data_IF_394764978705
#
_entry.id   IF_394764978705
#
_cell.length_a   1.000
_cell.length_b   1.000
_cell.length_c   1.000
_cell.angle_alpha   90.00
_cell.angle_beta   90.00
_cell.angle_gamma   90.00
#
_symmetry.space_group_name_H-M   'P 1'
#
loop_
_entity.id
_entity.type
_entity.pdbx_description
1 polymer ?
#
# COMPACT_ATOMS: atom_id res chain seq x y z
N UNK A 1 -19.49 3.27 -7.68
CA UNK A 1 -19.27 2.05 -8.96
C UNK A 1 -17.47 2.09 -7.94
N UNK A 2 -17.29 1.09 -8.32
CA UNK A 2 -15.80 0.40 -7.57
C UNK A 2 -14.60 0.87 -8.37
N UNK A 3 -13.69 1.77 -7.50
CA UNK A 3 -12.36 2.12 -8.17
C UNK A 3 -11.33 1.64 -9.26
N UNK A 4 -11.64 2.22 -10.14
CA UNK A 4 -10.60 1.30 -11.35
C UNK A 4 -9.82 0.26 -10.80
N UNK A 5 -8.97 0.66 -9.74
CA UNK A 5 -7.69 -0.21 -9.37
C UNK A 5 -8.42 -1.25 -9.22
N UNK A 6 -9.49 -1.71 -8.71
CA UNK A 6 -10.16 -3.26 -8.05
C UNK A 6 -11.07 -3.51 -8.54
N UNK A 7 -11.24 -3.05 -10.16
CA UNK A 7 -12.12 -3.68 -10.91
C UNK A 7 -11.57 -4.87 -11.30
N UNK A 8 -11.96 -6.14 -11.90
CA UNK A 8 -11.46 -7.28 -12.07
C UNK A 8 -12.61 -8.32 -11.81
N UNK A 9 -12.56 -9.03 -12.51
CA UNK A 9 -13.65 -10.19 -12.96
C UNK A 9 -13.67 -11.53 -12.08
N UNK A 10 -11.89 -11.82 -11.66
CA UNK A 10 -11.33 -12.31 -10.63
C UNK A 10 -10.60 -11.88 -9.41
N UNK A 11 -10.16 -12.88 -8.27
CA UNK A 11 -9.27 -12.29 -7.28
C UNK A 11 -8.31 -11.88 -7.89
N UNK A 12 -7.57 -11.04 -7.45
CA UNK A 12 -6.65 -10.26 -8.22
C UNK A 12 -5.28 -10.94 -7.19
N UNK A 13 -4.00 -11.14 -7.48
CA UNK A 13 -2.84 -11.59 -6.73
C UNK A 13 -1.89 -10.42 -6.55
N UNK A 14 -1.40 -10.02 -5.24
CA UNK A 14 -0.61 -9.07 -5.39
C UNK A 14 0.54 -9.52 -4.67
N UNK A 15 2.11 -9.61 -5.56
CA UNK A 15 2.91 -9.67 -4.97
C UNK A 15 3.40 -8.74 -3.34
N UNK A 16 3.24 -10.02 -2.59
CA UNK A 16 3.55 -9.12 -0.73
C UNK A 16 5.17 -8.76 -0.68
N UNK A 17 5.50 -7.41 -0.93
CA UNK A 17 7.29 -6.66 -0.77
C UNK A 17 7.62 -7.03 -2.20
N UNK A 18 6.63 -7.53 -3.35
CA UNK A 18 7.08 -7.80 -4.67
C UNK A 18 7.84 -9.22 -4.63
N UNK A 19 7.06 -10.64 -3.58
CA UNK A 19 7.14 -11.86 -3.37
C UNK A 19 8.78 -11.96 -2.41
N UNK A 20 8.44 -11.27 -1.53
CA UNK A 20 9.54 -11.58 -0.26
C UNK A 20 9.66 -12.95 -0.12
N UNK A 21 9.03 -14.07 -0.38
CA UNK A 21 9.54 -15.55 -0.28
C UNK A 21 10.34 -15.88 -1.52
N UNK A 22 10.49 -15.29 -2.48
CA UNK A 22 11.17 -15.76 -3.63
C UNK A 22 12.46 -15.07 -4.09
N UNK A 23 12.41 -13.47 -3.66
CA UNK A 23 13.75 -12.73 -4.13
C UNK A 23 14.03 -12.00 -2.92
N UNK A 24 14.76 -10.67 -2.80
CA UNK A 24 14.84 -10.00 -2.13
C UNK A 24 14.04 -9.06 -1.81
N UNK A 25 13.04 -8.66 -0.98
CA UNK A 25 11.97 -8.17 -0.66
C UNK A 25 12.48 -6.69 -0.86
N UNK A 26 11.15 -5.89 -1.57
CA UNK A 26 10.92 -4.28 -1.72
C UNK A 26 12.52 -4.07 -2.74
N UNK A 27 12.65 -5.10 -3.47
CA UNK A 27 13.52 -4.76 -4.86
C UNK A 27 13.28 -4.35 -6.09
N UNK A 28 13.63 -3.71 -7.08
CA UNK A 28 13.53 -4.17 -8.23
C UNK A 28 13.33 -5.71 -9.22
N UNK A 29 14.71 -6.28 -8.62
CA UNK A 29 14.46 -7.25 -8.75
C UNK A 29 13.36 -8.70 -8.40
N UNK A 30 12.96 -8.52 -7.48
CA UNK A 30 11.95 -8.83 -6.83
C UNK A 30 10.40 -7.92 -7.80
N UNK A 31 10.39 -7.08 -7.72
CA UNK A 31 8.98 -7.16 -8.40
C UNK A 31 9.32 -7.46 -10.08
N UNK A 32 10.35 -7.18 -10.70
CA UNK A 32 10.29 -7.84 -12.00
C UNK A 32 10.23 -9.04 -11.76
N UNK A 33 10.94 -10.23 -10.70
CA UNK A 33 10.12 -11.90 -10.65
C UNK A 33 9.11 -11.81 -10.43
N UNK A 34 8.34 -11.61 -9.86
CA UNK A 34 6.57 -10.94 -9.49
C UNK A 34 5.81 -10.67 -10.71
N UNK A 35 6.26 -9.87 -11.23
CA UNK A 35 5.89 -9.18 -12.99
C UNK A 35 6.03 -11.02 -13.57
N UNK A 36 7.06 -11.78 -13.74
CA UNK A 36 7.62 -12.70 -14.77
C UNK A 36 6.79 -13.59 -14.21
N UNK A 37 6.39 -13.79 -13.33
CA UNK A 37 5.71 -14.69 -12.69
C UNK A 37 3.83 -14.83 -12.67
N UNK A 38 3.50 -14.01 -13.17
CA UNK A 38 2.23 -13.69 -13.56
C UNK A 38 1.50 -13.21 -12.37
N UNK A 39 2.23 -12.06 -11.45
CA UNK A 39 1.38 -11.09 -10.53
C UNK A 39 0.42 -10.00 -10.86
N UNK A 40 -0.72 -10.08 -10.63
CA UNK A 40 -1.56 -9.05 -10.85
C UNK A 40 -1.10 -7.44 -10.39
N UNK A 41 -0.27 -7.51 -9.31
CA UNK A 41 0.06 -6.44 -9.01
C UNK A 41 1.27 -6.73 -7.65
N UNK A 42 1.82 -5.29 -7.49
CA UNK A 42 2.29 -5.51 -6.25
C UNK A 42 1.87 -4.96 -4.82
N UNK A 43 2.53 -5.00 -3.96
CA UNK A 43 2.32 -4.59 -2.92
C UNK A 43 4.38 -4.05 -2.53
N UNK A 44 4.18 -3.01 -1.90
CA UNK A 44 5.66 -2.53 -1.25
C UNK A 44 5.13 -1.55 -0.13
N UNK A 45 6.71 -1.82 0.69
CA UNK A 45 6.51 -0.51 1.77
C UNK A 45 7.21 0.86 1.45
N UNK A 46 6.76 1.72 2.06
CA UNK A 46 7.20 2.83 1.56
C UNK A 46 7.86 4.02 3.03
N UNK A 47 8.99 4.61 3.00
CA UNK A 47 9.29 5.75 3.95
C UNK A 47 10.13 6.97 2.96
N UNK A 48 10.59 7.64 4.24
CA UNK A 48 11.18 9.03 3.76
C UNK A 48 12.80 8.85 4.26
N UNK A 49 13.82 9.14 3.33
CA UNK A 49 15.24 9.29 3.13
C UNK A 49 15.13 11.24 4.11
N UNK A 50 16.51 11.28 4.70
CA UNK A 50 17.24 13.19 5.07
C UNK A 50 16.62 14.00 3.84
N UNK A 51 16.50 13.76 2.82
CA UNK A 51 16.63 14.94 1.40
C UNK A 51 15.16 14.87 0.91
N UNK A 52 14.27 13.95 1.75
CA UNK A 52 13.26 14.08 1.22
C UNK A 52 12.48 13.45 0.10
N UNK A 53 13.12 12.38 -0.05
CA UNK A 53 13.01 11.03 -1.15
C UNK A 53 11.90 10.15 -0.68
N UNK A 54 10.65 9.91 -1.36
CA UNK A 54 10.34 8.62 -0.98
C UNK A 54 10.86 6.88 -1.75
N UNK A 55 11.48 6.16 -0.03
CA UNK A 55 12.22 5.13 -0.74
C UNK A 55 11.33 4.12 -0.33
N UNK A 56 11.46 2.54 -1.57
CA UNK A 56 10.89 1.48 -0.98
C UNK A 56 11.59 0.64 0.09
N UNK A 57 10.94 0.77 1.08
CA UNK A 57 11.74 -0.22 2.34
C UNK A 57 11.12 -0.17 3.80
N UNK A 58 10.72 -1.22 4.10
CA UNK A 58 9.84 -1.84 5.29
C UNK A 58 10.33 -1.51 6.48
N UNK A 59 11.61 -1.35 6.94
CA UNK A 59 11.66 -1.22 8.45
C UNK A 59 12.44 0.56 8.63
N UNK A 60 12.60 0.79 9.98
CA UNK A 60 13.01 2.07 10.13
C UNK A 60 14.72 1.58 9.77
N UNK A 61 15.34 0.83 10.05
CA UNK A 61 16.55 1.03 10.15
C UNK A 61 17.15 -0.10 8.93
N UNK A 62 18.22 0.05 8.16
CA UNK A 62 18.54 -0.75 6.95
C UNK A 62 19.47 -1.82 7.05
N UNK A 63 19.75 -2.14 8.38
CA UNK A 63 20.37 -3.20 8.79
C UNK A 63 19.96 -4.85 8.03
N UNK A 64 19.14 -4.94 8.32
CA UNK A 64 18.43 -6.97 8.09
C UNK A 64 18.20 -6.94 6.78
N UNK A 65 18.40 -5.49 5.91
CA UNK A 65 18.18 -6.04 4.04
C UNK A 65 19.16 -5.88 3.54
N UNK A 66 20.28 -4.83 4.36
CA UNK A 66 21.51 -4.13 3.35
C UNK A 66 22.31 -4.15 4.52
N UNK A 67 22.57 -4.63 5.28
CA UNK A 67 23.62 -4.51 6.31
C UNK A 67 24.31 -3.02 6.40
N UNK A 68 23.59 -2.41 6.17
CA UNK A 68 23.82 -0.67 6.61
C UNK A 68 23.10 -0.27 8.09
N UNK A 69 23.98 0.07 8.78
CA UNK A 69 23.73 0.59 10.50
C UNK A 69 22.84 1.99 10.37
N UNK A 70 22.03 1.76 11.42
CA UNK A 70 21.26 3.42 11.22
C UNK A 70 20.35 3.38 11.04
N UNK A 71 19.54 4.64 11.36
CA UNK A 71 18.05 4.95 10.82
C UNK A 71 18.14 5.16 9.41
N UNK A 72 17.18 4.81 8.40
CA UNK A 72 17.05 5.02 7.60
C UNK A 72 16.43 6.84 6.56
N UNK A 73 15.54 7.60 7.85
CA UNK A 73 15.62 8.80 7.96
C UNK A 73 16.54 9.71 8.23
N UNK A 74 17.65 9.25 8.41
CA UNK A 74 19.23 9.79 8.60
C UNK A 74 19.88 9.63 7.64
N UNK A 75 19.58 8.83 6.27
CA UNK A 75 20.56 9.00 5.28
C UNK A 75 19.96 9.58 3.94
N UNK A 76 20.81 9.55 3.22
CA UNK A 76 20.58 10.42 1.81
C UNK A 76 19.87 9.42 0.98
N UNK A 77 18.62 9.65 -0.44
CA UNK A 77 18.50 9.12 -1.02
C UNK A 77 20.22 8.24 -2.22
N UNK A 78 20.60 8.73 -2.24
CA UNK A 78 22.18 8.57 -2.62
C UNK A 78 22.30 7.63 -1.99
N UNK A 79 22.76 7.45 -0.51
CA UNK A 79 23.01 5.97 0.11
C UNK A 79 22.66 5.36 -0.05
N UNK A 80 20.75 5.53 0.26
CA UNK A 80 20.89 4.04 0.49
C UNK A 80 19.96 3.38 -1.06
N UNK A 81 20.26 4.18 -2.09
CA UNK A 81 20.03 3.83 -3.55
C UNK A 81 20.89 2.50 -3.85
N UNK A 82 22.21 3.80 -3.23
CA UNK A 82 23.75 2.33 -3.57
C UNK A 82 23.46 0.94 -2.55
N UNK A 83 22.49 1.18 -1.80
CA UNK A 83 22.43 0.33 -0.59
C UNK A 83 21.49 -0.85 -1.90
N UNK A 84 21.40 -0.54 -2.89
CA UNK A 84 20.16 -1.28 -3.43
C UNK A 84 18.85 -1.11 -3.22
N UNK A 85 18.20 -0.19 -2.80
CA UNK A 85 17.07 0.38 -2.16
C UNK A 85 16.50 1.18 -3.40
N UNK A 86 15.41 0.88 -3.85
CA UNK A 86 15.04 2.02 -4.79
C UNK A 86 13.86 2.96 -4.19
N UNK A 87 13.85 3.75 -5.11
CA UNK A 87 13.10 4.79 -4.87
C UNK A 87 11.28 4.66 -5.62
N UNK A 88 10.25 4.90 -4.99
CA UNK A 88 9.26 4.98 -5.12
C UNK A 88 8.79 5.36 -7.09
N UNK A 89 9.33 6.51 -6.77
CA UNK A 89 9.26 6.86 -8.46
C UNK A 89 9.76 6.24 -9.45
N UNK A 90 11.15 5.45 -9.13
CA UNK A 90 11.53 4.92 -9.92
C UNK A 90 11.16 3.48 -10.27
N UNK A 91 10.05 2.44 -9.35
CA UNK A 91 9.44 1.68 -9.45
C UNK A 91 8.15 1.89 -10.16
N UNK A 92 7.23 3.03 -10.04
CA UNK A 92 6.13 3.40 -10.44
C UNK A 92 6.40 3.36 -12.24
N UNK A 93 8.41 4.04 -12.27
CA UNK A 93 8.35 4.86 -13.75
C UNK A 93 8.62 3.34 -14.49
N UNK A 94 9.60 2.55 -13.93
CA UNK A 94 9.56 0.68 -14.53
C UNK A 94 8.05 0.16 -14.58
N UNK A 95 7.25 -0.38 -14.24
CA UNK A 95 6.06 -0.59 -14.03
C UNK A 95 5.18 -0.02 -14.39
N UNK A 96 4.73 0.65 -15.25
CA UNK A 96 4.07 1.70 -15.55
C UNK A 96 2.56 0.84 -15.86
N UNK A 97 2.20 -0.32 -16.09
CA UNK A 97 1.01 -0.83 -16.54
C UNK A 97 0.57 -1.90 -15.11
N UNK A 98 1.39 -1.68 -13.85
CA UNK A 98 1.26 -2.56 -12.51
C UNK A 98 0.20 -1.84 -11.81
N UNK A 99 -0.87 -3.00 -11.48
CA UNK A 99 -1.40 -1.98 -10.17
C UNK A 99 0.15 -1.94 -8.99
N UNK A 100 -0.03 -1.19 -8.08
CA UNK A 100 0.43 -0.74 -6.86
C UNK A 100 -0.12 -0.36 -5.60
N UNK A 101 0.20 -1.61 -4.92
CA UNK A 101 -0.37 -1.37 -3.47
C UNK A 101 1.01 -0.53 -2.80
N UNK A 102 0.61 0.35 -1.97
CA UNK A 102 1.59 1.45 -1.41
C UNK A 102 1.57 1.76 0.10
N UNK A 103 2.41 0.95 0.91
CA UNK A 103 1.87 0.66 2.40
C UNK A 103 3.01 2.08 2.89
N UNK A 104 2.36 3.16 3.84
CA UNK A 104 3.05 4.03 4.49
C UNK A 104 3.38 3.62 5.96
N UNK A 105 4.61 3.29 5.98
CA UNK A 105 4.86 3.36 7.31
C UNK A 105 5.26 4.51 8.33
N UNK A 106 4.99 5.49 7.59
CA UNK A 106 4.62 6.50 8.84
C UNK A 106 3.38 7.46 8.52
N UNK A 107 2.71 7.93 9.81
CA UNK A 107 1.48 7.95 10.10
C UNK A 107 1.18 9.54 10.22
N UNK A 108 2.04 10.29 9.27
CA UNK A 108 2.17 11.92 9.49
C UNK A 108 1.48 12.02 7.86
N UNK A 109 0.88 13.61 8.52
CA UNK A 109 0.61 14.61 7.10
C UNK A 109 1.92 14.42 5.96
N UNK A 110 2.62 15.17 6.49
CA UNK A 110 3.89 15.56 5.47
C UNK A 110 4.07 14.13 4.89
N UNK A 111 4.23 13.25 5.09
CA UNK A 111 4.94 11.56 4.08
C UNK A 111 3.59 11.20 3.70
N UNK A 112 2.03 11.52 3.71
CA UNK A 112 1.25 11.52 2.87
C UNK A 112 1.50 12.17 1.75
N UNK A 113 1.74 13.53 1.98
CA UNK A 113 2.00 14.87 0.86
C UNK A 113 2.96 14.52 0.16
N UNK A 114 4.60 14.25 0.14
CA UNK A 114 5.53 13.63 -0.45
C UNK A 114 4.98 12.13 -1.06
N UNK A 115 4.71 11.46 -0.44
CA UNK A 115 3.79 9.91 -1.23
C UNK A 115 2.78 10.33 -2.57
N UNK A 116 1.87 11.27 -2.39
CA UNK A 116 0.98 11.63 -3.49
C UNK A 116 1.65 12.68 -4.43
N UNK A 117 2.50 13.21 -3.86
CA UNK A 117 3.59 13.95 -5.37
C UNK A 117 3.75 13.42 -6.01
N UNK A 118 4.68 11.99 -5.45
CA UNK A 118 5.45 10.91 -6.19
C UNK A 118 4.24 9.97 -7.14
N UNK A 119 3.62 9.85 -6.48
CA UNK A 119 2.26 9.23 -7.42
C UNK A 119 1.79 9.77 -8.46
N UNK A 120 1.76 11.23 -7.98
CA UNK A 120 1.13 11.94 -8.96
C UNK A 120 1.61 12.78 -10.27
N UNK A 121 3.70 12.96 -10.04
CA UNK A 121 4.22 13.13 -10.78
C UNK A 121 4.89 12.03 -11.93
N UNK A 122 4.24 10.87 -11.53
CA UNK A 122 4.23 9.35 -12.06
C UNK A 122 3.20 8.91 -12.95
N UNK A 123 2.14 9.88 -13.14
CA UNK A 123 0.63 9.89 -13.55
C UNK A 123 -0.45 8.48 -13.23
N UNK A 124 -0.07 8.04 -12.38
CA UNK A 124 0.07 6.62 -11.33
C UNK A 124 -1.54 6.45 -10.43
N UNK A 125 -2.17 7.66 -10.58
CA UNK A 125 -3.25 7.69 -9.47
C UNK A 125 -4.30 6.77 -9.56
N UNK A 126 -4.43 6.22 -10.84
CA UNK A 126 -5.88 5.15 -11.22
C UNK A 126 -5.16 3.33 -10.96
N UNK A 127 -4.09 3.70 -10.91
CA UNK A 127 -3.01 2.11 -10.41
C UNK A 127 -2.82 2.25 -9.24
N UNK A 128 -2.70 2.87 -8.39
CA UNK A 128 -2.08 2.92 -6.97
C UNK A 128 -3.05 3.27 -5.67
N UNK A 129 -3.01 1.81 -5.17
CA UNK A 129 -3.92 1.85 -3.87
C UNK A 129 -3.02 2.47 -2.63
N UNK A 130 -3.18 3.87 -2.05
CA UNK A 130 -2.33 4.21 -0.87
C UNK A 130 -2.62 3.31 0.34
N UNK A 131 -2.38 2.53 1.20
CA UNK A 131 -1.86 1.94 2.59
C UNK A 131 -1.94 2.77 3.93
N UNK A 132 -2.03 2.59 4.98
CA UNK A 132 -1.61 2.77 6.27
C UNK A 132 -2.44 2.21 7.27
N UNK A 133 -1.65 1.93 8.45
CA UNK A 133 -2.32 1.38 9.84
C UNK A 133 -3.09 2.92 10.01
N UNK A 134 -2.58 3.54 10.07
CA UNK A 134 -2.65 4.70 10.69
C UNK A 134 -4.01 5.81 10.02
N UNK A 135 -4.99 6.78 10.12
CA UNK A 135 -6.01 7.29 9.63
C UNK A 135 -5.24 9.12 9.47
N UNK A 136 -4.18 9.19 9.79
CA UNK A 136 -3.66 10.73 9.77
C UNK A 136 -3.26 10.84 8.24
N UNK A 137 -1.87 9.90 7.78
CA UNK A 137 -1.33 9.86 6.70
C UNK A 137 -2.34 9.51 5.49
N UNK A 138 -3.59 9.06 5.67
CA UNK A 138 -4.74 8.29 4.86
C UNK A 138 -5.95 9.48 4.66
N UNK A 139 -6.43 10.13 5.88
CA UNK A 139 -7.28 11.53 5.37
C UNK A 139 -6.61 12.39 4.77
N UNK A 140 -5.31 13.17 4.88
CA UNK A 140 -4.23 14.01 4.14
C UNK A 140 -4.12 12.86 2.77
N UNK A 141 -4.05 11.65 2.67
CA UNK A 141 -3.94 11.41 0.89
C UNK A 141 -5.08 11.59 0.56
N UNK A 142 -6.35 11.19 1.13
CA UNK A 142 -7.49 11.43 0.29
C UNK A 142 -8.07 12.75 0.24
N UNK A 143 -7.60 13.68 1.17
CA UNK A 143 -8.04 15.02 0.71
C UNK A 143 -7.19 15.63 -0.55
N UNK A 144 -5.65 15.04 -0.48
CA UNK A 144 -4.77 15.90 -1.74
C UNK A 144 -5.58 15.35 -3.07
N UNK A 145 -5.21 13.88 -2.77
CA UNK A 145 -5.77 13.22 -4.51
C UNK A 145 -6.97 12.26 -4.26
N UNK A 146 -8.29 12.50 -4.19
CA UNK A 146 -9.49 11.71 -4.35
C UNK A 146 -8.71 10.73 -5.44
N UNK A 147 -8.54 10.80 -6.37
CA UNK A 147 -8.30 10.05 -7.48
C UNK A 147 -7.66 8.32 -7.31
N UNK A 148 -6.72 8.99 -6.23
CA UNK A 148 -6.20 7.92 -5.43
C UNK A 148 -6.73 6.87 -4.55
N UNK A 149 -6.87 5.47 -4.66
CA UNK A 149 -7.41 4.52 -4.16
C UNK A 149 -6.70 4.65 -3.21
N UNK A 150 -7.30 4.62 -1.66
CA UNK A 150 -7.01 4.21 -0.59
C UNK A 150 -7.76 2.91 0.29
N UNK A 151 -6.91 2.25 0.75
CA UNK A 151 -7.32 1.03 1.75
C UNK A 151 -8.31 1.70 3.44
N UNK A 152 -8.72 0.99 3.72
CA UNK A 152 -9.22 1.35 5.31
C UNK A 152 -8.10 1.03 5.99
N UNK A 153 -8.05 2.77 7.37
CA UNK A 153 -7.30 2.18 8.24
C UNK A 153 -7.89 1.32 9.27
N UNK A 154 -7.17 0.89 10.09
CA UNK A 154 -7.56 -0.42 11.15
C UNK A 154 -8.29 0.24 12.30
N UNK A 155 -8.71 1.27 12.28
CA UNK A 155 -10.13 2.00 13.20
C UNK A 155 -11.39 1.44 12.08
N UNK A 156 -10.94 1.88 10.67
CA UNK A 156 -12.02 2.07 9.85
C UNK A 156 -12.44 0.33 9.99
N UNK A 157 -11.49 -0.08 9.16
CA UNK A 157 -11.72 -1.54 9.60
C UNK A 157 -12.31 -2.68 10.92
N UNK A 158 -12.13 -2.12 11.93
CA UNK A 158 -12.81 -2.27 13.31
C UNK A 158 -14.16 -1.90 13.13
N UNK A 159 -14.71 -0.52 12.59
CA UNK A 159 -16.26 -0.25 12.14
C UNK A 159 -16.81 -1.02 11.59
N UNK A 160 -15.90 -1.39 10.29
CA UNK A 160 -16.80 -2.70 9.41
C UNK A 160 -16.79 -3.67 10.27
N UNK A 161 -15.99 -4.24 11.11
CA UNK A 161 -16.30 -5.69 11.35
C UNK A 161 -17.60 -5.77 12.06
N UNK A 162 -17.97 -4.61 13.04
CA UNK A 162 -18.82 -4.19 13.97
C UNK A 162 -20.00 -4.31 13.02
N UNK A 163 -20.07 -3.47 11.84
CA UNK A 163 -21.38 -3.01 11.21
C UNK A 163 -21.31 -4.53 10.50
N UNK A 164 -20.61 -5.02 9.89
CA UNK A 164 -21.12 -6.38 9.38
C UNK A 164 -21.87 -7.50 9.83
N UNK A 165 -20.88 -7.60 11.32
CA UNK A 165 -22.06 -8.68 12.29
C UNK A 165 -23.38 -8.10 12.85
N UNK A 166 -23.52 -6.71 12.84
CA UNK A 166 -25.10 -6.46 13.33
C UNK A 166 -26.10 -5.94 11.79
N UNK A 167 -25.41 -6.34 10.97
CA UNK A 167 -26.08 -6.35 9.48
C UNK A 167 -26.45 -4.43 9.00
N UNK A 168 -25.41 -3.78 9.89
CA UNK A 168 -25.99 -2.19 9.94
C UNK A 168 -25.01 -1.94 8.14
N UNK A 169 -25.96 -0.82 7.86
CA UNK A 169 -25.25 -0.60 6.22
C UNK A 169 -23.97 0.43 6.13
N UNK A 170 -23.35 -0.19 5.15
CA UNK A 170 -22.12 1.60 5.17
C UNK A 170 -23.11 2.41 4.48
N UNK A 171 -23.09 3.42 4.35
CA UNK A 171 -23.89 4.60 3.58
C UNK A 171 -22.69 5.55 2.75
N UNK A 172 -21.71 5.48 3.55
CA UNK A 172 -20.57 6.53 2.76
C UNK A 172 -19.01 6.33 4.08
N UNK A 173 -17.96 5.69 2.92
CA UNK A 173 -16.79 5.77 3.53
C UNK A 173 -15.83 6.49 2.62
N UNK A 174 -14.50 7.23 2.77
CA UNK A 174 -13.63 7.69 2.34
C UNK A 174 -12.52 6.54 1.63
N UNK A 175 -12.53 5.64 1.53
CA UNK A 175 -11.56 4.00 1.15
C UNK A 175 -12.41 3.40 0.08
N UNK A 176 -11.87 3.33 -0.45
CA UNK A 176 -11.32 1.86 -1.73
C UNK A 176 -11.69 0.62 -1.19
N UNK A 177 -11.13 -0.14 -0.50
CA UNK A 177 -11.48 -1.24 -0.02
C UNK A 177 -10.91 -1.74 1.56
N UNK A 178 -10.50 -2.58 1.62
CA UNK A 178 -9.96 -3.16 2.65
C UNK A 178 -8.70 -4.09 2.52
N UNK A 179 -7.82 -4.17 3.62
CA UNK A 179 -6.63 -4.50 3.34
C UNK A 179 -6.39 -5.23 4.89
N UNK A 180 -6.98 -6.37 4.64
CA UNK A 180 -7.12 -7.23 6.25
C UNK A 180 -6.59 -8.54 6.41
N UNK A 181 -6.02 -9.34 7.36
CA UNK A 181 -5.73 -10.80 7.33
C UNK A 181 -6.86 -11.28 7.53
N UNK A 182 -6.70 -12.38 7.29
CA UNK A 182 -8.11 -13.52 7.67
C UNK A 182 -8.32 -13.80 8.59
N UNK A 183 -7.27 -13.75 9.11
CA UNK A 183 -7.53 -13.98 10.79
C UNK A 183 -6.99 -12.61 12.23
N UNK A 184 -7.68 -12.84 12.66
CA UNK A 184 -6.63 -11.77 14.01
C UNK A 184 -6.96 -12.14 14.98
N UNK A 185 -6.13 -12.55 15.72
CA UNK A 185 -6.31 -13.48 17.29
C UNK A 185 -7.41 -14.62 17.06
N UNK A 186 -8.55 -14.42 17.76
CA UNK A 186 -9.70 -15.86 17.94
C UNK A 186 -10.65 -15.17 16.50
N UNK A 187 -10.92 -14.08 15.71
CA UNK A 187 -12.01 -13.49 15.10
C UNK A 187 -11.15 -13.38 13.38
N UNK A 188 -12.16 -14.56 12.88
CA UNK A 188 -12.24 -14.62 11.50
C UNK A 188 -12.56 -13.02 10.54
N UNK A 189 -12.03 -12.82 10.38
CA UNK A 189 -12.22 -11.24 9.77
C UNK A 189 -12.87 -11.60 8.72
N UNK A 190 -12.04 -12.00 7.71
CA UNK A 190 -12.44 -12.60 6.20
C UNK A 190 -13.87 -13.61 6.14
N UNK A 191 -14.63 -13.25 6.70
CA UNK A 191 -16.03 -14.33 6.26
C UNK A 191 -17.20 -13.85 5.28
N UNK A 192 -17.63 -14.83 4.91
CA UNK A 192 -18.67 -14.59 3.59
C UNK A 192 -20.06 -13.31 3.41
N UNK A 193 -19.87 -13.00 5.29
CA UNK A 193 -20.50 -12.00 5.65
C UNK A 193 -19.92 -10.31 5.09
N UNK A 194 -18.89 -10.43 5.95
CA UNK A 194 -17.86 -9.39 5.49
C UNK A 194 -17.91 -9.11 4.25
N UNK A 195 -17.41 -10.11 3.26
CA UNK A 195 -17.25 -9.93 1.88
C UNK A 195 -18.28 -9.43 1.02
N UNK A 196 -19.39 -9.43 1.64
CA UNK A 196 -21.11 -9.36 1.13
C UNK A 196 -20.99 -8.04 1.32
N UNK A 197 -20.89 -7.57 2.87
CA UNK A 197 -21.07 -6.37 3.31
C UNK A 197 -19.80 -5.40 2.24
N UNK A 198 -18.61 -5.49 2.27
CA UNK A 198 -17.84 -4.86 1.61
C UNK A 198 -18.53 -4.20 -0.20
N UNK A 199 -18.57 -6.02 -0.71
CA UNK A 199 -19.05 -5.63 -2.02
C UNK A 199 -20.39 -4.53 -2.18
N UNK A 200 -21.44 -5.09 -1.16
CA UNK A 200 -22.39 -4.12 -1.65
C UNK A 200 -22.68 -2.75 -0.79
N UNK A 201 -21.27 -2.03 -0.57
CA UNK A 201 -20.96 -0.95 -0.42
C UNK A 201 -19.98 -0.20 -1.69
N UNK A 202 -19.73 -1.24 -2.57
CA UNK A 202 -18.84 -1.55 -3.78
C UNK A 202 -17.36 -0.99 -3.40
N UNK A 203 -16.75 -1.79 -2.21
CA UNK A 203 -15.51 -1.64 -1.78
C UNK A 203 -14.71 -2.65 -2.40
N UNK A 204 -13.49 -2.60 -2.45
CA UNK A 204 -12.59 -4.16 -3.13
C UNK A 204 -12.00 -4.64 -1.74
#
# INVERSE_FOLDING_TARGET
>A
MPHPFFTADRPLAFAHRGGAALAPENTMAAFDNAIALGADGLELDVRLTRDGVVVVHHDRTLARTTGLDGDLAARTSGDVSRAGVPTLASVLRRHRDVRVIVEMKVNTPDFARAVVEVVRGAGAAERVCLGSFGRRALRTARQMEPAIATSAAREEVRWALYRSWCRWPVTSVGYAGYQVPEVTGATRVVSPQFIRHAHEAGLG
#
